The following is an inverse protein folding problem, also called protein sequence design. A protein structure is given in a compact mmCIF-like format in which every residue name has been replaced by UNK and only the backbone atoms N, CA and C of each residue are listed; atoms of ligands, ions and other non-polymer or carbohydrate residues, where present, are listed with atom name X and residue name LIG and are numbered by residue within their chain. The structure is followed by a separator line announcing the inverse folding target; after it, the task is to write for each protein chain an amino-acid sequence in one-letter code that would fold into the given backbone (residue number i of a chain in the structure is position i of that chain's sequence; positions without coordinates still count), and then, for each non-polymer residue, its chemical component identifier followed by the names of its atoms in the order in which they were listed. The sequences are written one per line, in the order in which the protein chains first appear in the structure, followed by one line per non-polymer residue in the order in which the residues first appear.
data_IF_179479161661
#
_entry.id   IF_179479161661
#
_cell.length_a   1.000
_cell.length_b   1.000
_cell.length_c   1.000
_cell.angle_alpha   90.00
_cell.angle_beta   90.00
_cell.angle_gamma   90.00
#
_symmetry.space_group_name_H-M   'P 1'
#
loop_
_entity.id
_entity.type
_entity.pdbx_description
1 polymer ?
#
# COMPACT_ATOMS: atom_id res chain seq x y z
N UNK A 1 -15.36 10.91 1.75
CA UNK A 1 -15.36 9.91 3.36
C UNK A 1 -13.93 10.26 4.17
N UNK A 2 -13.79 10.61 4.63
CA UNK A 2 -12.50 10.83 6.03
C UNK A 2 -12.17 8.85 5.50
N UNK A 3 -10.17 9.07 5.77
CA UNK A 3 -9.58 7.63 5.68
C UNK A 3 -10.52 6.59 6.65
N UNK A 4 -11.11 7.22 7.53
CA UNK A 4 -11.91 6.29 8.73
C UNK A 4 -13.16 6.18 8.38
N UNK A 5 -13.88 6.77 6.94
CA UNK A 5 -14.85 6.39 6.40
C UNK A 5 -16.07 7.47 6.75
N UNK A 6 -15.66 8.34 7.31
CA UNK A 6 -16.84 9.66 8.13
C UNK A 6 -17.09 10.34 7.07
N UNK A 7 -18.20 10.19 6.38
CA UNK A 7 -18.48 11.56 5.34
C UNK A 7 -18.85 12.62 5.67
N UNK A 8 -17.70 13.70 5.00
CA UNK A 8 -17.28 14.64 5.06
C UNK A 8 -18.55 15.53 3.86
N UNK A 9 -19.29 15.50 3.00
CA UNK A 9 -19.83 16.18 2.36
C UNK A 9 -20.53 15.03 2.04
N UNK A 10 -22.36 15.70 1.48
CA UNK A 10 -23.15 14.87 1.39
C UNK A 10 -22.96 14.42 -0.47
N UNK A 11 -22.46 15.33 -1.27
CA UNK A 11 -22.00 15.34 -2.45
C UNK A 11 -20.86 15.48 -3.42
N UNK A 12 -20.53 15.12 -4.18
CA UNK A 12 -19.84 14.85 -4.62
C UNK A 12 -19.33 14.81 -6.14
N UNK A 13 -18.17 15.54 -6.82
CA UNK A 13 -17.95 15.92 -8.26
C UNK A 13 -18.18 14.14 -9.19
N UNK A 14 -18.99 14.79 -10.10
CA UNK A 14 -18.62 13.42 -11.20
C UNK A 14 -17.39 13.27 -11.49
N UNK A 15 -16.96 11.91 -11.74
CA UNK A 15 -15.82 11.21 -12.50
C UNK A 15 -14.84 12.04 -13.39
N UNK A 16 -15.57 12.91 -13.97
CA UNK A 16 -14.96 13.51 -15.77
C UNK A 16 -14.62 14.57 -14.93
N UNK A 17 -15.15 15.27 -14.39
CA UNK A 17 -15.39 16.34 -13.31
C UNK A 17 -14.16 16.74 -12.50
N UNK A 18 -14.04 15.43 -12.06
CA UNK A 18 -12.73 15.39 -10.79
C UNK A 18 -11.49 14.92 -11.85
N UNK A 19 -11.50 13.95 -12.63
CA UNK A 19 -10.38 13.70 -13.31
C UNK A 19 -9.92 15.01 -14.09
N UNK A 20 -10.54 15.54 -14.92
CA UNK A 20 -10.70 17.06 -15.70
C UNK A 20 -9.36 18.09 -14.42
N UNK A 21 -10.45 18.39 -13.19
CA UNK A 21 -9.64 18.92 -12.71
C UNK A 21 -7.72 18.38 -12.15
N UNK A 22 -7.73 17.65 -12.14
CA UNK A 22 -6.45 16.88 -11.57
C UNK A 22 -5.62 16.71 -12.94
N UNK A 23 -5.77 17.10 -13.87
CA UNK A 23 -5.35 16.69 -15.43
C UNK A 23 -5.32 18.13 -15.92
N UNK A 24 -5.75 18.57 -17.00
CA UNK A 24 -6.25 19.49 -17.81
C UNK A 24 -6.84 20.89 -16.96
N UNK A 25 -7.40 20.85 -16.00
CA UNK A 25 -7.79 21.70 -15.14
C UNK A 25 -6.51 22.43 -14.10
N UNK A 26 -5.77 21.43 -13.66
CA UNK A 26 -4.42 22.26 -12.52
C UNK A 26 -3.37 22.49 -14.06
N UNK A 27 -2.88 22.27 -14.96
CA UNK A 27 -2.12 22.52 -16.01
C UNK A 27 -2.34 24.05 -15.48
N UNK A 28 -3.09 24.69 -15.35
CA UNK A 28 -3.33 26.13 -15.28
C UNK A 28 -2.02 26.87 -14.31
N UNK A 29 -1.98 26.09 -13.20
CA UNK A 29 -0.87 26.46 -12.18
C UNK A 29 0.24 26.63 -12.25
N UNK A 30 0.79 25.12 -13.32
CA UNK A 30 2.18 25.41 -13.70
C UNK A 30 2.53 26.29 -15.45
N UNK A 31 1.28 26.80 -15.53
CA UNK A 31 1.86 27.86 -16.80
C UNK A 31 1.23 26.98 -18.20
N UNK A 32 1.02 25.53 -18.15
CA UNK A 32 1.17 24.49 -18.68
C UNK A 32 -0.05 24.60 -19.95
N UNK A 33 -0.81 25.04 -19.97
CA UNK A 33 -2.16 25.18 -20.62
C UNK A 33 -2.16 24.69 -21.50
N UNK A 34 -2.49 24.12 -22.54
CA UNK A 34 -2.94 23.53 -23.72
C UNK A 34 -1.41 22.42 -23.62
N UNK A 35 -0.55 22.28 -23.79
CA UNK A 35 1.00 21.27 -23.47
C UNK A 35 0.89 20.54 -22.99
N UNK A 36 0.08 19.96 -22.02
CA UNK A 36 -0.40 19.07 -21.14
C UNK A 36 -1.66 18.90 -19.94
N UNK A 37 -2.21 17.86 -19.58
CA UNK A 37 -3.02 16.98 -19.15
C UNK A 37 -4.49 16.93 -19.69
N UNK A 38 -4.13 16.36 -20.90
CA UNK A 38 -5.05 15.23 -21.46
C UNK A 38 -4.64 14.98 -22.73
N UNK A 39 -4.98 13.75 -23.34
CA UNK A 39 -4.44 12.45 -24.57
C UNK A 39 -5.00 13.50 -25.77
N UNK A 40 -4.28 14.34 -26.30
CA UNK A 40 -4.99 14.89 -27.38
C UNK A 40 -3.52 15.38 -28.27
N UNK A 41 -3.45 15.68 -29.61
CA UNK A 41 -2.45 16.09 -30.46
C UNK A 41 -1.63 17.49 -29.98
N UNK A 42 -0.46 17.09 -30.18
CA UNK A 42 0.13 18.81 -29.67
C UNK A 42 0.49 18.79 -28.38
N UNK A 43 0.09 18.22 -27.64
CA UNK A 43 0.56 18.06 -26.12
C UNK A 43 1.53 16.91 -25.86
N UNK A 44 2.05 17.16 -25.04
CA UNK A 44 2.69 16.39 -23.58
C UNK A 44 3.19 14.72 -24.04
N UNK A 45 3.54 13.57 -24.30
CA UNK A 45 3.67 12.28 -24.28
C UNK A 45 3.51 12.08 -22.72
N UNK A 46 2.72 12.40 -21.70
CA UNK A 46 2.65 12.63 -20.55
C UNK A 46 1.28 11.24 -20.17
N UNK A 47 1.42 10.15 -19.62
CA UNK A 47 0.08 8.85 -20.03
C UNK A 47 0.41 8.14 -18.62
N UNK A 48 -0.22 7.74 -18.37
CA UNK A 48 -0.50 6.52 -17.27
C UNK A 48 -1.28 5.26 -17.46
N UNK A 49 -1.34 4.04 -17.32
CA UNK A 49 -2.46 3.63 -16.78
C UNK A 49 -2.58 2.84 -15.85
N UNK A 50 -3.80 2.61 -16.14
CA UNK A 50 -4.39 2.36 -14.17
C UNK A 50 -4.36 0.95 -14.22
N UNK A 51 -4.68 0.37 -12.82
CA UNK A 51 -4.69 -1.14 -12.10
C UNK A 51 -6.41 -1.27 -12.82
N UNK A 52 -7.08 -0.02 -12.76
CA UNK A 52 -8.51 -0.46 -12.74
C UNK A 52 -9.20 0.75 -13.66
N UNK A 53 -10.53 0.33 -14.35
CA UNK A 53 -11.60 1.43 -15.05
C UNK A 53 -12.04 2.29 -13.92
N UNK A 54 -11.38 3.60 -13.80
CA UNK A 54 -11.85 4.44 -13.02
C UNK A 54 -12.95 4.85 -13.10
N UNK A 55 -13.74 4.47 -14.02
CA UNK A 55 -15.34 5.50 -14.55
C UNK A 55 -16.41 4.20 -14.34
N UNK A 56 -15.88 3.06 -14.18
CA UNK A 56 -16.51 1.65 -13.60
C UNK A 56 -16.91 1.25 -12.69
N UNK A 57 -15.70 1.53 -11.44
CA UNK A 57 -15.61 1.31 -10.33
C UNK A 57 -16.53 1.50 -9.07
N UNK A 58 -16.57 1.11 -8.27
CA UNK A 58 -17.17 1.98 -7.10
C UNK A 58 -16.54 2.74 -6.46
N UNK A 59 -16.65 4.12 -5.71
CA UNK A 59 -16.41 5.27 -5.09
C UNK A 59 -15.06 4.88 -4.14
N UNK A 60 -15.50 3.89 -3.12
CA UNK A 60 -14.62 3.26 -2.30
C UNK A 60 -13.28 2.84 -3.13
N UNK A 61 -13.53 2.10 -4.14
CA UNK A 61 -12.63 0.96 -5.03
C UNK A 61 -11.58 2.24 -5.60
N UNK A 62 -11.83 3.54 -5.55
CA UNK A 62 -10.85 4.64 -6.53
C UNK A 62 -9.90 4.30 -5.48
N UNK A 63 -9.58 4.57 -4.20
CA UNK A 63 -8.22 4.75 -3.35
C UNK A 63 -7.55 3.79 -3.28
N UNK A 64 -8.00 2.51 -4.06
CA UNK A 64 -6.79 1.23 -4.39
C UNK A 64 -6.62 1.27 -5.88
N UNK A 65 -6.51 2.33 -6.31
CA UNK A 65 -6.18 2.20 -7.97
C UNK A 65 -4.93 2.57 -7.77
N UNK A 66 -3.73 1.72 -8.56
CA UNK A 66 -2.34 1.80 -8.84
C UNK A 66 -2.12 2.21 -9.94
N UNK A 67 -1.30 2.99 -10.40
CA UNK A 67 0.14 2.80 -11.67
C UNK A 67 0.37 1.80 -12.36
N UNK A 68 0.09 0.96 -13.46
CA UNK A 68 0.57 -0.44 -13.61
C UNK A 68 1.32 0.48 -14.81
N UNK A 69 1.57 1.53 -15.48
CA UNK A 69 2.47 2.07 -16.33
C UNK A 69 2.40 3.68 -16.40
N UNK A 70 3.82 4.23 -16.11
CA UNK A 70 3.77 5.69 -16.52
C UNK A 70 4.84 6.11 -17.13
N UNK A 71 4.21 6.75 -18.31
CA UNK A 71 5.00 7.39 -19.47
C UNK A 71 5.67 9.09 -18.93
N UNK A 72 6.68 9.26 -19.07
CA UNK A 72 6.82 11.20 -19.16
C UNK A 72 7.24 11.26 -20.27
N UNK A 73 6.64 12.69 -21.39
CA UNK A 73 7.58 13.04 -22.18
C UNK A 73 7.78 11.87 -23.24
N UNK A 74 7.27 10.92 -23.28
CA UNK A 74 6.89 9.91 -24.19
C UNK A 74 7.82 8.69 -23.96
N UNK A 75 8.47 8.70 -22.51
CA UNK A 75 9.37 7.44 -22.48
C UNK A 75 8.94 7.11 -20.89
N UNK A 76 9.34 5.58 -21.02
CA UNK A 76 8.16 5.23 -19.46
C UNK A 76 9.79 5.18 -18.59
N UNK A 77 9.01 5.58 -18.03
CA UNK A 77 9.69 5.86 -16.26
C UNK A 77 8.75 5.02 -15.13
N UNK A 78 7.96 4.50 -15.50
CA UNK A 78 7.91 3.68 -14.37
C UNK A 78 6.74 1.95 -14.74
N UNK A 79 7.04 1.19 -14.72
CA UNK A 79 6.51 0.13 -14.71
C UNK A 79 5.93 -1.28 -13.70
N UNK A 80 4.49 -1.69 -13.63
CA UNK A 80 4.43 -3.04 -12.54
C UNK A 80 3.67 -3.88 -13.46
N UNK A 81 3.32 -4.87 -12.70
CA UNK A 81 2.54 -6.37 -13.54
C UNK A 81 3.65 -6.74 -14.57
N UNK A 82 2.57 -6.23 -15.48
CA UNK A 82 2.89 -6.87 -17.01
C UNK A 82 3.91 -5.93 -17.96
N UNK A 83 4.37 -4.77 -17.22
CA UNK A 83 4.96 -3.68 -17.67
C UNK A 83 6.11 -3.55 -16.96
N UNK A 84 6.25 -4.80 -15.76
CA UNK A 84 7.65 -4.56 -15.09
C UNK A 84 9.16 -3.96 -15.61
N UNK A 85 9.05 -5.28 -17.38
CA UNK A 85 10.40 -5.45 -17.56
C UNK A 85 10.67 -4.16 -18.56
N UNK A 86 9.79 -3.19 -18.87
CA UNK A 86 9.79 -2.08 -20.05
C UNK A 86 9.83 -0.91 -18.64
N UNK A 87 9.61 -0.85 -17.61
CA UNK A 87 10.02 -0.01 -16.46
C UNK A 87 11.80 0.22 -16.52
N UNK A 88 12.14 1.54 -15.87
CA UNK A 88 13.61 1.51 -15.40
C UNK A 88 13.62 0.52 -13.87
N UNK A 89 15.31 -0.01 -13.83
CA UNK A 89 15.25 -0.37 -12.62
C UNK A 89 14.81 -0.33 -11.63
N UNK A 90 14.03 -0.81 -10.33
CA UNK A 90 13.80 -0.29 -9.22
C UNK A 90 14.98 0.43 -8.43
N UNK A 91 14.66 1.33 -7.86
CA UNK A 91 15.82 2.67 -7.02
C UNK A 91 15.89 1.90 -5.89
N UNK A 92 17.03 1.56 -4.81
CA UNK A 92 17.37 1.38 -4.18
C UNK A 92 16.88 2.15 -2.96
N UNK A 93 16.12 1.11 -2.02
CA UNK A 93 15.22 1.54 -0.75
C UNK A 93 16.10 2.52 0.04
N UNK A 94 16.41 3.76 0.50
CA UNK A 94 17.32 5.11 1.18
C UNK A 94 16.30 5.44 2.53
N UNK A 95 16.32 5.45 3.35
CA UNK A 95 17.76 4.93 4.31
C UNK A 95 17.30 3.68 4.68
N UNK A 96 18.58 3.11 4.70
CA UNK A 96 19.20 1.13 4.96
C UNK A 96 18.24 0.87 5.40
N UNK A 97 18.22 1.62 7.00
CA UNK A 97 17.12 1.34 8.08
C UNK A 97 15.46 0.80 7.51
N UNK A 98 14.85 1.71 6.50
CA UNK A 98 14.12 1.76 6.70
C UNK A 98 12.85 0.84 6.41
N UNK A 99 12.12 0.47 7.02
CA UNK A 99 11.55 -1.24 7.32
C UNK A 99 11.05 -1.29 5.98
N UNK A 100 10.85 -0.65 5.11
CA UNK A 100 10.47 -0.97 3.37
C UNK A 100 11.38 -2.02 2.54
N UNK A 101 12.55 -1.71 2.98
CA UNK A 101 13.90 -2.14 2.66
C UNK A 101 13.09 -3.82 2.99
N UNK A 102 13.25 -4.04 4.13
CA UNK A 102 12.21 -5.67 4.70
C UNK A 102 11.24 -5.78 4.08
N UNK A 103 10.32 -5.12 4.26
CA UNK A 103 8.87 -5.68 3.94
C UNK A 103 8.02 -4.40 2.67
N UNK A 104 8.94 -4.78 1.60
CA UNK A 104 8.48 -3.89 0.36
C UNK A 104 6.58 -4.11 0.48
N UNK A 105 6.34 -2.57 -0.14
CA UNK A 105 4.71 -2.68 -0.74
C UNK A 105 4.35 -1.57 0.74
N UNK A 106 2.87 -0.99 0.32
CA UNK A 106 1.85 -0.78 1.09
C UNK A 106 0.91 -1.77 1.73
N UNK A 107 -0.20 -0.95 2.49
CA UNK A 107 -1.41 -2.10 2.71
C UNK A 107 -2.40 -2.07 1.24
N UNK A 108 -2.89 -2.91 1.20
CA UNK A 108 -3.74 -3.20 0.45
C UNK A 108 -5.27 -4.00 0.66
N UNK A 109 -6.45 -3.68 0.22
CA UNK A 109 -7.74 -5.26 0.87
C UNK A 109 -7.00 -6.66 0.62
N UNK A 110 -6.40 -6.92 -0.65
CA UNK A 110 -6.15 -7.91 -0.97
C UNK A 110 -4.29 -8.15 -0.95
N UNK A 111 -3.91 -7.30 -0.21
CA UNK A 111 -1.95 -7.59 0.45
C UNK A 111 -2.53 -9.25 0.71
N UNK A 112 -1.55 -10.18 -0.34
CA UNK A 112 -1.16 -11.16 1.21
C UNK A 112 -0.47 -10.98 2.58
N UNK A 113 -1.36 -11.17 3.68
CA UNK A 113 -1.22 -10.78 5.09
C UNK A 113 0.04 -11.48 5.38
N UNK A 114 1.52 -11.59 4.74
CA UNK A 114 2.92 -11.80 4.99
C UNK A 114 2.91 -11.54 6.93
N UNK A 115 2.27 -12.96 7.41
CA UNK A 115 2.30 -13.41 8.94
C UNK A 115 1.22 -12.71 9.04
N UNK A 116 0.52 -12.82 10.28
CA UNK A 116 -0.08 -12.01 11.35
C UNK A 116 0.92 -11.77 12.54
N UNK A 117 1.34 -10.41 12.37
CA UNK A 117 2.49 -10.54 13.32
C UNK A 117 1.55 -10.04 14.75
N UNK A 118 1.43 -11.01 15.42
CA UNK A 118 0.78 -10.78 17.25
C UNK A 118 2.18 -9.51 17.48
N UNK A 119 1.52 -8.50 17.67
CA UNK A 119 1.41 -7.33 18.37
C UNK A 119 1.71 -8.17 19.74
N UNK A 120 2.77 -8.07 20.27
CA UNK A 120 2.40 -8.19 21.88
C UNK A 120 3.74 -6.74 22.82
N UNK A 121 3.06 -6.00 23.11
CA UNK A 121 3.34 -4.93 23.83
C UNK A 121 4.51 -5.37 25.03
N UNK A 122 5.65 -5.23 25.09
CA UNK A 122 6.95 -5.15 25.91
C UNK A 122 7.78 -6.68 25.61
N UNK A 123 9.05 -5.53 25.39
CA UNK A 123 10.16 -6.44 25.57
C UNK A 123 10.32 -7.26 27.30
N UNK A 124 10.07 -8.15 27.33
CA UNK A 124 11.27 -8.16 28.76
C UNK A 124 12.71 -8.36 28.69
N UNK A 125 13.41 -7.51 29.20
CA UNK A 125 14.99 -6.89 28.45
C UNK A 125 15.64 -8.15 29.11
N UNK A 126 15.48 -9.23 29.85
CA UNK A 126 16.29 -10.19 30.26
C UNK A 126 16.62 -11.47 29.11
N UNK A 127 15.66 -12.09 28.50
CA UNK A 127 16.33 -13.08 27.78
C UNK A 127 15.44 -13.13 26.19
N UNK A 128 16.25 -13.60 25.44
CA UNK A 128 15.34 -13.69 23.63
C UNK A 128 15.07 -14.97 23.53
N UNK A 129 13.53 -15.33 23.85
CA UNK A 129 13.20 -17.18 23.75
C UNK A 129 11.67 -16.95 22.16
N UNK A 130 12.18 -18.01 21.19
CA UNK A 130 11.38 -18.22 20.18
C UNK A 130 9.79 -18.89 20.55
N UNK A 131 9.10 -17.78 20.45
CA UNK A 131 7.57 -18.14 20.72
C UNK A 131 6.82 -19.91 19.88
N UNK A 132 7.40 -19.25 18.66
CA UNK A 132 6.57 -20.54 18.31
C UNK A 132 7.17 -22.18 18.73
N UNK A 133 8.07 -22.43 19.20
CA UNK A 133 8.93 -23.77 19.23
C UNK A 133 8.02 -23.95 20.78
N UNK A 134 7.90 -22.86 21.81
CA UNK A 134 6.76 -23.40 22.74
C UNK A 134 5.05 -23.67 22.75
N UNK A 135 4.86 -22.63 21.59
CA UNK A 135 3.12 -23.04 21.54
C UNK A 135 3.20 -24.49 20.24
N UNK A 136 4.09 -24.84 19.65
CA UNK A 136 4.04 -25.80 18.97
C UNK A 136 4.66 -27.18 19.53
N UNK A 137 5.35 -27.60 20.96
CA UNK A 137 5.18 -28.24 21.73
C UNK A 137 4.23 -28.78 22.17
N UNK A 138 4.41 -30.36 21.92
CA UNK A 138 3.40 -31.44 22.46
C UNK A 138 2.98 -31.22 23.86
N UNK A 139 2.71 -30.40 24.72
CA UNK A 139 2.85 -30.05 26.43
C UNK A 139 1.58 -30.07 26.28
N UNK A 140 0.50 -30.74 27.24
CA UNK A 140 -0.79 -30.83 27.41
C UNK A 140 -1.52 -29.70 28.22
N UNK A 141 -1.30 -28.52 27.62
CA UNK A 141 -1.97 -27.41 28.24
C UNK A 141 -2.93 -26.77 27.19
N UNK A 142 -4.52 -26.43 27.84
CA UNK A 142 -5.50 -26.34 26.78
C UNK A 142 -5.96 -24.65 26.83
N UNK A 143 -4.87 -23.90 27.56
CA UNK A 143 -5.07 -22.40 27.67
C UNK A 143 -3.61 -22.19 27.34
N UNK A 144 -3.38 -21.21 26.00
CA UNK A 144 -2.02 -20.80 25.53
C UNK A 144 -1.74 -19.31 25.93
N UNK A 145 -2.98 -18.61 26.43
CA UNK A 145 -3.29 -17.23 26.69
C UNK A 145 -3.41 -16.86 27.71
N UNK A 146 -3.29 -17.60 28.80
CA UNK A 146 -3.76 -17.54 30.71
C UNK A 146 -2.25 -17.80 31.66
N UNK A 147 -2.24 -16.17 32.28
CA UNK A 147 -1.10 -16.11 33.07
C UNK A 147 -1.03 -17.47 34.24
N UNK A 148 -2.07 -17.94 34.43
CA UNK A 148 -1.79 -19.21 35.36
C UNK A 148 -2.30 -20.13 34.75
N UNK A 149 -1.83 -20.77 33.93
CA UNK A 149 -1.73 -22.29 33.03
C UNK A 149 -0.41 -22.67 34.22
N UNK A 150 -0.98 -24.15 33.64
CA UNK A 150 -0.70 -25.64 34.78
C UNK A 150 0.40 -25.31 35.57
N UNK A 151 1.34 -24.55 36.10
CA UNK A 151 2.19 -24.10 37.09
C UNK A 151 2.96 -22.63 37.79
N UNK A 152 2.44 -21.81 36.83
CA UNK A 152 2.36 -20.45 37.14
C UNK A 152 3.70 -20.32 36.67
N UNK A 153 3.71 -18.87 35.68
CA UNK A 153 4.70 -18.37 35.14
C UNK A 153 5.19 -19.42 33.72
N UNK A 154 4.38 -19.42 32.54
CA UNK A 154 4.62 -18.97 31.55
C UNK A 154 5.75 -19.00 30.86
N UNK A 155 6.63 -18.49 31.36
CA UNK A 155 8.43 -18.01 31.02
C UNK A 155 9.52 -18.57 31.58
N UNK A 156 9.56 -19.87 31.53
CA UNK A 156 10.32 -20.99 31.39
C UNK A 156 9.94 -22.04 31.02
N UNK A 157 10.58 -22.46 30.21
CA UNK A 157 11.09 -24.10 29.52
C UNK A 157 9.85 -24.31 28.81
N UNK A 158 10.12 -24.35 27.38
CA UNK A 158 11.22 -24.48 25.78
C UNK A 158 10.58 -23.79 24.93
#
# INVERSE_FOLDING_TARGET
RTVGGLELYPQGLSRDTALELFTHGSAWFSSEQGKKGQIKVGQLADLIALSADYFHIEDEAVKWIESVLTIVDGKIVYGSVEFEKLGPPPLPVMPEWSPVAKVPGHWKPLAPLTARVHQCVGACAVHAHSHERARLSSAPVSDFAGFWGAFGCSCFAF
#
